data_IF_769309440202
#
_entry.id   IF_769309440202
#
_cell.length_a   1.000
_cell.length_b   1.000
_cell.length_c   1.000
_cell.angle_alpha   90.00
_cell.angle_beta   90.00
_cell.angle_gamma   90.00
#
_symmetry.space_group_name_H-M   'P 1'
#
loop_
_entity.id
_entity.type
_entity.pdbx_description
1 polymer ?
#
# COMPACT_ATOMS: atom_id res chain seq x y z
N UNK A 1 -13.49 43.69 -24.33
CA UNK A 1 -12.84 41.90 -23.66
C UNK A 1 -11.02 42.11 -24.36
N UNK A 2 -10.61 41.82 -23.94
CA UNK A 2 -9.62 42.85 -22.36
C UNK A 2 -8.40 41.90 -22.49
N UNK A 3 -7.91 42.70 -22.76
CA UNK A 3 -5.99 42.44 -23.13
C UNK A 3 -5.23 41.93 -21.53
N UNK A 4 -5.75 42.35 -20.09
CA UNK A 4 -5.40 41.63 -18.86
C UNK A 4 -6.27 39.98 -18.88
N UNK A 5 -7.07 39.79 -19.44
CA UNK A 5 -7.74 38.46 -19.23
C UNK A 5 -6.73 37.48 -20.08
N UNK A 6 -5.98 37.54 -21.34
CA UNK A 6 -5.24 37.03 -21.92
C UNK A 6 -3.64 36.94 -21.41
N UNK A 7 -3.27 37.97 -20.63
CA UNK A 7 -1.84 38.20 -20.05
C UNK A 7 -2.44 37.10 -18.74
N UNK A 8 -3.60 37.18 -17.79
CA UNK A 8 -3.73 36.27 -16.88
C UNK A 8 -4.10 34.66 -17.22
N UNK A 9 -4.05 33.89 -18.19
CA UNK A 9 -4.58 33.15 -18.51
C UNK A 9 -2.89 32.48 -19.32
N UNK A 10 -2.32 33.23 -19.65
CA UNK A 10 -0.75 32.79 -20.61
C UNK A 10 0.37 32.53 -19.26
N UNK A 11 0.25 33.68 -18.01
CA UNK A 11 1.37 33.33 -16.73
C UNK A 11 0.18 32.03 -16.21
N UNK A 12 -1.11 31.50 -15.62
CA UNK A 12 -1.64 30.28 -15.50
C UNK A 12 -0.66 28.99 -16.19
N UNK A 13 -1.14 29.21 -17.44
CA UNK A 13 -0.63 28.33 -18.41
C UNK A 13 0.90 28.10 -18.14
N UNK A 14 1.46 28.62 -18.05
CA UNK A 14 2.82 28.72 -18.48
C UNK A 14 3.41 28.08 -17.36
N UNK A 15 2.72 28.99 -16.11
CA UNK A 15 3.35 28.47 -14.85
C UNK A 15 2.82 26.40 -14.05
N UNK A 16 1.79 26.47 -14.66
CA UNK A 16 1.14 24.59 -15.06
C UNK A 16 2.13 24.11 -15.47
N UNK A 17 2.35 24.37 -16.85
CA UNK A 17 3.33 23.59 -17.76
C UNK A 17 4.65 23.31 -16.50
N UNK A 18 5.59 24.79 -16.11
CA UNK A 18 6.56 24.57 -15.00
C UNK A 18 6.57 23.63 -13.75
N UNK A 19 5.47 23.55 -13.42
CA UNK A 19 5.66 22.90 -12.21
C UNK A 19 5.48 21.44 -12.64
N UNK A 20 4.32 21.18 -13.70
CA UNK A 20 4.24 19.89 -14.15
C UNK A 20 5.44 19.07 -14.52
N UNK A 21 6.27 19.85 -15.52
CA UNK A 21 7.90 19.63 -15.57
C UNK A 21 8.75 19.14 -14.45
N UNK A 22 8.36 20.29 -13.20
CA UNK A 22 9.25 19.40 -11.83
C UNK A 22 8.84 18.42 -11.41
N UNK A 23 7.89 18.27 -11.20
CA UNK A 23 7.00 17.00 -11.20
C UNK A 23 7.70 15.76 -12.02
N UNK A 24 7.45 15.84 -13.21
CA UNK A 24 7.47 14.42 -13.66
C UNK A 24 9.27 14.44 -13.69
N UNK A 25 10.32 15.69 -13.55
CA UNK A 25 11.46 15.21 -13.07
C UNK A 25 11.95 14.61 -11.28
N UNK A 26 10.62 15.26 -10.64
CA UNK A 26 10.75 14.22 -9.33
C UNK A 26 10.78 12.88 -9.28
N UNK A 27 9.24 12.29 -10.25
CA UNK A 27 9.47 11.34 -10.39
C UNK A 27 10.32 10.57 -10.85
N UNK A 28 10.58 10.83 -12.11
CA UNK A 28 12.08 10.05 -12.80
C UNK A 28 12.57 9.66 -12.29
N UNK A 29 13.56 10.68 -11.04
CA UNK A 29 14.09 10.50 -9.94
C UNK A 29 14.28 9.57 -8.73
N UNK A 30 12.69 9.37 -8.88
CA UNK A 30 11.98 8.57 -7.63
C UNK A 30 12.45 6.51 -8.71
N UNK A 31 11.81 6.94 -9.72
CA UNK A 31 11.49 5.83 -10.13
C UNK A 31 13.43 4.93 -11.13
N UNK A 32 14.51 5.79 -10.73
CA UNK A 32 15.62 5.60 -11.31
C UNK A 32 16.02 5.04 -9.85
N UNK A 33 15.66 5.69 -8.36
CA UNK A 33 16.45 4.91 -7.53
C UNK A 33 15.80 3.61 -6.83
N UNK A 34 14.11 3.44 -7.38
CA UNK A 34 13.24 2.31 -7.38
C UNK A 34 13.98 1.15 -8.11
N UNK A 35 14.70 1.13 -9.15
CA UNK A 35 15.20 0.97 -10.28
C UNK A 35 16.42 0.01 -9.76
N UNK A 36 17.23 1.13 -8.84
CA UNK A 36 18.64 1.07 -8.70
C UNK A 36 18.23 -0.11 -7.17
N UNK A 37 17.48 -0.27 -6.23
CA UNK A 37 17.10 -0.81 -5.03
C UNK A 37 16.44 -2.21 -5.95
N UNK A 38 15.95 -2.62 -7.28
CA UNK A 38 15.48 -3.75 -7.71
C UNK A 38 16.58 -4.25 -8.48
N UNK A 39 18.22 -3.68 -8.25
CA UNK A 39 18.89 -4.62 -9.02
C UNK A 39 18.61 -4.02 -10.89
N UNK A 40 18.10 -3.19 -11.15
CA UNK A 40 17.43 -3.31 -12.66
C UNK A 40 16.22 -4.19 -13.23
N UNK A 41 16.22 -4.68 -12.35
CA UNK A 41 14.60 -5.59 -12.52
C UNK A 41 13.45 -5.15 -12.11
N UNK A 42 12.94 -3.80 -12.70
CA UNK A 42 11.85 -2.95 -12.35
C UNK A 42 11.02 -2.65 -13.23
N UNK A 43 9.13 -3.01 -13.16
CA UNK A 43 8.47 -2.25 -14.06
C UNK A 43 7.64 -1.40 -13.89
N UNK A 44 7.16 -0.38 -14.26
CA UNK A 44 6.51 0.65 -13.83
C UNK A 44 5.98 1.00 -14.65
N UNK A 45 4.10 0.90 -14.57
CA UNK A 45 3.37 1.30 -15.45
C UNK A 45 2.56 2.24 -15.01
N UNK A 46 1.91 3.09 -15.41
CA UNK A 46 0.59 4.34 -14.97
C UNK A 46 0.05 4.05 -16.12
N UNK A 47 -1.93 4.80 -16.38
CA UNK A 47 -2.31 5.58 -17.33
C UNK A 47 -1.98 6.68 -17.57
N UNK A 48 -1.86 7.59 -18.86
CA UNK A 48 -1.37 8.42 -19.36
C UNK A 48 -2.38 9.90 -18.62
N UNK A 49 -3.70 8.88 -18.36
CA UNK A 49 -4.89 10.03 -17.63
C UNK A 49 -4.53 9.57 -15.91
N UNK A 50 -3.20 8.82 -15.14
CA UNK A 50 -3.20 9.60 -13.91
C UNK A 50 -2.85 10.47 -13.51
N UNK A 51 -3.43 11.30 -12.39
CA UNK A 51 -2.80 12.74 -12.35
C UNK A 51 -1.12 12.49 -11.55
N UNK A 52 -0.50 13.64 -12.36
CA UNK A 52 1.29 13.51 -11.82
C UNK A 52 1.06 13.59 -10.18
N UNK A 53 0.69 14.14 -9.72
CA UNK A 53 0.74 14.57 -7.86
C UNK A 53 0.39 13.68 -7.30
N UNK A 54 -0.71 12.65 -7.82
CA UNK A 54 -1.23 11.17 -6.95
C UNK A 54 -0.07 10.11 -7.45
N UNK A 55 0.58 10.09 -8.89
CA UNK A 55 1.89 8.91 -9.50
C UNK A 55 2.76 9.64 -8.41
N UNK A 56 3.29 10.65 -7.95
CA UNK A 56 4.16 11.11 -7.35
C UNK A 56 4.49 10.35 -5.87
N UNK A 57 3.12 11.01 -5.17
CA UNK A 57 2.53 10.71 -3.56
C UNK A 57 2.92 8.71 -3.47
N UNK A 58 2.43 8.48 -4.59
CA UNK A 58 2.53 6.94 -4.84
C UNK A 58 3.65 6.20 -4.86
N UNK A 59 4.84 6.99 -5.96
CA UNK A 59 5.91 6.54 -6.15
C UNK A 59 6.79 6.82 -4.70
N UNK A 60 6.34 7.71 -3.94
CA UNK A 60 6.99 8.31 -2.41
C UNK A 60 6.51 7.28 -1.34
N UNK A 61 5.67 6.90 -1.51
CA UNK A 61 5.11 5.33 -0.67
C UNK A 61 5.60 4.44 -1.13
N UNK A 62 6.44 3.87 -2.63
CA UNK A 62 6.96 2.87 -2.69
C UNK A 62 8.20 2.90 -2.61
N UNK A 63 8.95 3.75 -2.86
CA UNK A 63 10.29 3.91 -2.36
C UNK A 63 10.40 4.24 -0.99
N UNK A 64 9.61 4.68 0.04
CA UNK A 64 9.63 4.44 1.47
C UNK A 64 9.68 2.99 1.86
N UNK A 65 9.05 2.16 0.90
CA UNK A 65 8.58 0.86 1.30
C UNK A 65 10.05 0.31 1.05
N UNK A 66 10.50 0.21 -0.38
CA UNK A 66 11.74 -0.47 -1.13
C UNK A 66 12.79 0.00 0.05
N UNK A 67 13.24 1.45 0.63
CA UNK A 67 14.13 1.79 0.61
C UNK A 67 14.83 1.04 2.37
N UNK A 68 13.02 0.96 3.04
CA UNK A 68 13.26 0.00 4.41
C UNK A 68 14.64 -1.08 4.23
N UNK A 69 14.53 -1.58 4.02
CA UNK A 69 15.47 -3.16 3.78
C UNK A 69 15.07 -3.84 4.42
N UNK A 70 15.03 -2.95 5.62
CA UNK A 70 14.63 -4.34 7.28
C UNK A 70 14.11 -2.92 8.08
N UNK A 71 13.20 -2.92 8.19
CA UNK A 71 11.85 -2.23 9.05
C UNK A 71 11.33 -3.40 10.39
N UNK A 72 10.46 -2.39 11.22
CA UNK A 72 9.58 -3.33 12.24
C UNK A 72 8.69 -3.94 11.63
N UNK A 73 8.78 -5.56 12.23
CA UNK A 73 7.91 -5.88 11.44
C UNK A 73 6.41 -5.81 11.97
N UNK A 74 5.65 -6.30 11.21
CA UNK A 74 3.68 -6.28 11.29
C UNK A 74 3.56 -6.28 13.27
N UNK A 75 4.87 -7.46 13.60
CA UNK A 75 4.37 -7.96 15.18
C UNK A 75 5.06 -6.65 16.04
N UNK A 76 5.76 -5.97 15.75
CA UNK A 76 6.94 -4.47 16.48
C UNK A 76 5.69 -3.23 15.99
N UNK A 77 5.31 -3.30 14.85
CA UNK A 77 4.15 -2.47 14.48
C UNK A 77 2.99 -2.53 15.86
N UNK A 78 2.45 -3.67 15.11
CA UNK A 78 0.92 -3.85 16.52
C UNK A 78 1.24 -3.88 17.94
N UNK A 79 2.16 -3.85 18.94
CA UNK A 79 3.09 -3.73 20.17
C UNK A 79 3.11 -2.55 20.11
N UNK A 80 3.83 -1.91 19.34
CA UNK A 80 3.84 -0.15 19.35
C UNK A 80 2.62 0.51 19.18
N UNK A 81 1.92 -0.21 18.48
CA UNK A 81 0.05 0.02 18.75
C UNK A 81 -0.81 -0.18 20.07
N UNK A 82 0.40 -0.75 20.82
CA UNK A 82 -0.60 -1.30 22.20
C UNK A 82 -1.47 -2.49 21.81
N UNK A 83 -1.15 -3.64 20.54
CA UNK A 83 -1.99 -4.74 20.53
C UNK A 83 -1.47 -5.86 21.59
N UNK A 84 -1.55 -6.20 22.38
CA UNK A 84 -0.74 -7.56 23.19
C UNK A 84 -1.36 -9.12 21.99
N UNK A 85 0.15 -9.52 21.99
CA UNK A 85 -0.11 -10.47 20.96
C UNK A 85 0.76 -11.50 21.75
N UNK A 86 -0.23 -12.80 22.26
CA UNK A 86 0.06 -13.70 22.76
C UNK A 86 0.48 -14.72 21.93
N UNK A 87 0.68 -15.55 22.37
CA UNK A 87 1.20 -17.27 21.44
C UNK A 87 0.04 -18.30 20.87
N UNK A 88 -0.05 -18.66 19.90
CA UNK A 88 -1.46 -19.22 19.22
C UNK A 88 -1.75 -20.18 20.17
N UNK A 89 -0.91 -20.95 21.01
CA UNK A 89 -1.25 -22.41 21.98
C UNK A 89 -1.60 -21.83 23.31
N UNK A 90 -1.94 -20.32 23.47
CA UNK A 90 -2.39 -19.75 24.79
C UNK A 90 -3.77 -19.31 24.81
N UNK A 91 -4.48 -19.66 23.40
CA UNK A 91 -5.84 -19.18 22.96
C UNK A 91 -7.02 -19.95 22.39
N UNK A 92 -8.07 -19.91 23.01
CA UNK A 92 -9.12 -20.77 22.82
C UNK A 92 -9.78 -20.49 21.48
N UNK A 93 -10.57 -21.48 21.11
CA UNK A 93 -11.33 -20.43 19.98
C UNK A 93 -12.27 -19.31 19.92
N UNK A 94 -12.34 -18.76 21.53
CA UNK A 94 -13.25 -17.44 21.33
C UNK A 94 -11.90 -16.21 21.87
N UNK A 95 -11.14 -17.11 22.40
CA UNK A 95 -10.31 -15.81 22.42
C UNK A 95 -8.95 -15.55 21.12
N UNK A 96 -9.00 -16.34 20.38
CA UNK A 96 -8.55 -16.13 19.03
C UNK A 96 -9.38 -15.18 18.25
N UNK A 97 -10.68 -15.74 18.26
CA UNK A 97 -11.93 -14.76 17.66
C UNK A 97 -11.34 -12.89 17.91
N UNK A 98 -11.24 -13.09 19.29
CA UNK A 98 -11.45 -11.56 19.75
C UNK A 98 -9.74 -10.77 19.70
N UNK A 99 -8.90 -11.97 19.58
CA UNK A 99 -7.94 -10.96 19.30
C UNK A 99 -7.67 -10.55 17.88
N UNK A 100 -8.46 -11.47 16.82
CA UNK A 100 -8.00 -11.32 15.77
C UNK A 100 -8.76 -10.31 14.81
N UNK A 101 -10.23 -9.50 15.94
CA UNK A 101 -10.73 -8.58 15.65
C UNK A 101 -9.93 -7.13 16.19
N UNK A 102 -9.24 -7.67 16.86
CA UNK A 102 -8.45 -6.35 17.62
C UNK A 102 -7.29 -6.15 16.49
N UNK A 103 -6.75 -7.06 16.31
CA UNK A 103 -5.77 -7.33 15.01
C UNK A 103 -6.23 -6.55 13.51
N UNK A 104 -7.13 -7.35 13.11
CA UNK A 104 -7.91 -6.25 12.19
C UNK A 104 -8.12 -4.90 12.35
N UNK A 105 -8.85 -4.60 13.48
CA UNK A 105 -8.95 -3.44 13.90
C UNK A 105 -7.80 -2.13 13.94
N UNK A 106 -6.87 -3.09 14.21
CA UNK A 106 -5.68 -2.10 14.85
C UNK A 106 -5.07 -1.72 12.75
N UNK A 107 -4.77 -2.79 11.99
CA UNK A 107 -4.47 -2.68 11.06
C UNK A 107 -5.10 -1.98 10.08
N UNK A 108 -6.76 -1.86 9.95
CA UNK A 108 -7.66 -1.30 9.39
C UNK A 108 -7.06 0.69 9.61
N UNK A 109 -6.92 1.00 11.02
CA UNK A 109 -6.38 1.94 11.44
C UNK A 109 -5.13 2.58 10.71
N UNK A 110 -4.50 1.40 10.12
CA UNK A 110 -3.28 1.68 9.28
C UNK A 110 -2.99 1.73 7.46
N UNK A 111 -4.33 1.05 7.32
CA UNK A 111 -5.26 0.79 6.08
C UNK A 111 -4.32 -0.24 5.52
N UNK A 112 -4.04 -1.19 6.36
CA UNK A 112 -3.77 -2.27 6.10
C UNK A 112 -4.98 -3.33 6.16
N UNK A 113 -5.04 -4.31 5.17
CA UNK A 113 -5.83 -4.73 5.14
C UNK A 113 -6.01 -6.37 4.67
N UNK A 114 -5.90 -7.36 5.34
CA UNK A 114 -6.14 -8.82 5.32
C UNK A 114 -6.92 -9.57 3.88
N UNK A 115 -6.72 -10.52 3.18
CA UNK A 115 -7.57 -10.83 2.66
C UNK A 115 -7.25 -12.31 2.06
N UNK A 116 -8.46 -13.46 2.02
CA UNK A 116 -7.63 -14.78 1.60
C UNK A 116 -8.05 -15.72 2.31
N UNK A 117 -8.49 -14.89 4.30
CA UNK A 117 -8.53 -16.21 5.20
C UNK A 117 -9.97 -17.16 5.35
N UNK A 118 -10.49 -16.46 4.21
CA UNK A 118 -12.13 -16.95 4.49
C UNK A 118 -12.86 -18.41 4.98
N UNK A 119 -11.54 -19.41 4.58
CA UNK A 119 -11.53 -20.67 4.73
C UNK A 119 -10.98 -21.68 5.90
N UNK A 120 -10.37 -20.62 6.73
CA UNK A 120 -9.75 -20.60 8.11
C UNK A 120 -11.00 -20.33 9.36
N UNK A 121 -10.66 -21.25 10.53
CA UNK A 121 -11.14 -21.02 12.00
C UNK A 121 -10.28 -19.87 11.86
N UNK A 122 -10.77 -19.15 13.56
CA UNK A 122 -10.15 -18.49 13.60
C UNK A 122 -9.22 -18.75 14.90
N UNK A 123 -8.71 -20.13 15.30
CA UNK A 123 -7.45 -20.76 15.55
C UNK A 123 -6.35 -20.53 14.56
N UNK A 124 -7.03 -20.82 12.95
CA UNK A 124 -5.95 -21.44 12.21
C UNK A 124 -5.82 -20.07 11.68
N UNK A 125 -6.54 -18.90 11.22
CA UNK A 125 -6.41 -18.09 11.11
C UNK A 125 -5.17 -17.55 12.06
N UNK A 126 -5.46 -17.45 12.92
CA UNK A 126 -4.50 -16.52 14.36
C UNK A 126 -2.72 -17.32 14.31
N UNK A 127 -3.24 -18.46 14.04
CA UNK A 127 -1.96 -19.41 13.81
C UNK A 127 -1.38 -19.21 13.00
N UNK A 128 -1.79 -18.77 11.46
CA UNK A 128 -1.41 -18.12 10.29
C UNK A 128 -0.61 -17.18 10.29
N UNK A 129 -1.43 -15.83 10.42
CA UNK A 129 -1.01 -15.06 11.02
C UNK A 129 0.28 -14.72 12.05
N UNK A 130 0.14 -15.35 13.15
CA UNK A 130 1.06 -15.55 14.17
C UNK A 130 2.27 -15.97 13.27
N UNK A 131 2.72 -17.18 12.85
CA UNK A 131 3.52 -17.88 12.28
C UNK A 131 4.31 -17.47 10.90
N UNK A 132 3.37 -17.09 10.55
CA UNK A 132 3.82 -16.57 8.53
C UNK A 132 3.87 -14.94 8.40
N UNK A 133 2.85 -14.37 8.76
CA UNK A 133 2.66 -13.20 8.36
C UNK A 133 3.38 -11.94 9.76
N UNK A 134 2.94 -12.01 10.76
CA UNK A 134 3.56 -11.24 11.36
C UNK A 134 4.70 -10.85 11.74
N UNK A 135 5.57 -11.83 11.52
CA UNK A 135 7.05 -11.47 11.28
C UNK A 135 7.71 -10.92 10.05
N UNK A 136 7.01 -10.98 8.90
CA UNK A 136 7.19 -10.36 7.39
C UNK A 136 6.64 -9.36 7.28
N UNK A 137 7.86 -8.39 6.75
CA UNK A 137 7.23 -7.20 6.39
C UNK A 137 7.97 -5.85 6.63
N UNK A 138 8.40 -4.46 6.13
CA UNK A 138 8.30 -3.21 6.73
C UNK A 138 6.98 -2.75 6.97
N UNK A 139 6.25 -2.81 7.42
CA UNK A 139 5.11 -1.21 7.92
C UNK A 139 5.62 0.01 7.56
N UNK A 140 4.66 0.60 6.25
CA UNK A 140 5.40 1.87 6.03
C UNK A 140 3.77 2.44 6.22
N UNK A 141 3.95 4.10 7.10
CA UNK A 141 3.05 4.63 6.76
C UNK A 141 2.66 5.34 5.40
N UNK A 142 1.61 5.06 4.76
CA UNK A 142 0.95 5.40 2.98
C UNK A 142 0.98 7.19 3.90
N UNK A 143 1.23 7.88 2.81
CA UNK A 143 1.30 9.20 2.72
C UNK A 143 -0.08 9.77 1.98
N UNK A 144 -0.04 9.04 0.77
CA UNK A 144 -1.55 9.49 -0.37
C UNK A 144 -2.80 8.80 0.83
N UNK A 145 -3.63 9.34 1.16
CA UNK A 145 -4.97 9.33 1.80
C UNK A 145 -5.79 8.17 1.53
N UNK A 146 -5.70 7.90 0.42
CA UNK A 146 -6.54 7.36 -0.05
C UNK A 146 -5.58 5.94 -0.61
N UNK A 147 -4.70 5.38 -0.61
CA UNK A 147 -3.58 4.54 -0.56
C UNK A 147 -4.00 3.38 0.64
N UNK A 148 -4.16 2.26 0.16
CA UNK A 148 -3.88 1.06 1.34
C UNK A 148 -3.45 0.06 0.60
N UNK A 149 -2.77 -0.78 1.63
CA UNK A 149 -1.82 -2.00 1.48
C UNK A 149 -2.73 -2.87 1.62
N UNK A 150 -2.73 -4.07 0.57
CA UNK A 150 -3.60 -5.76 1.07
C UNK A 150 -2.62 -6.35 1.02
N UNK A 151 -3.27 -7.08 2.40
CA UNK A 151 -1.85 -8.76 2.32
C UNK A 151 -2.49 -9.86 2.24
N UNK A 152 -1.77 -10.30 1.54
CA UNK A 152 -2.43 -11.88 1.54
C UNK A 152 -1.96 -12.78 2.11
N UNK A 153 -2.73 -13.51 3.28
CA UNK A 153 -2.83 -14.17 4.27
C UNK A 153 -3.01 -15.85 3.80
N UNK A 154 -3.72 -15.87 2.55
CA UNK A 154 -4.41 -17.36 2.22
C UNK A 154 -2.55 -18.56 2.03
N UNK A 155 -1.49 -17.43 1.60
CA UNK A 155 -0.49 -17.98 1.22
C UNK A 155 -0.77 -19.70 0.75
N UNK A 156 -1.67 -19.00 -0.30
CA UNK A 156 -2.40 -20.58 -1.22
C UNK A 156 -2.33 -20.47 -2.39
N UNK A 157 -2.48 -18.89 -3.09
CA UNK A 157 -3.23 -18.58 -4.14
C UNK A 157 -1.78 -17.61 -4.85
N UNK A 158 -1.40 -18.60 -6.35
CA UNK A 158 -0.34 -18.01 -6.64
C UNK A 158 -0.37 -17.00 -7.63
N UNK A 159 0.66 -16.35 -7.53
CA UNK A 159 0.60 -14.71 -8.10
C UNK A 159 -0.20 -14.54 -9.14
N UNK A 160 0.01 -14.95 -10.33
CA UNK A 160 -1.16 -15.10 -11.38
C UNK A 160 -2.82 -14.74 -10.89
N UNK A 161 -3.44 -15.59 -10.06
CA UNK A 161 -4.72 -15.63 -9.41
C UNK A 161 -5.01 -14.29 -8.32
N UNK A 162 -3.65 -13.57 -7.78
CA UNK A 162 -4.51 -12.19 -7.14
C UNK A 162 -3.93 -11.27 -7.97
N UNK A 163 -3.39 -11.28 -9.25
CA UNK A 163 -3.15 -10.38 -10.40
C UNK A 163 -4.07 -10.53 -11.05
N UNK A 164 -5.20 -11.77 -11.03
CA UNK A 164 -6.43 -11.39 -11.89
C UNK A 164 -7.31 -11.18 -10.86
N UNK A 165 -7.76 -11.34 -9.72
CA UNK A 165 -8.32 -10.64 -8.93
C UNK A 165 -8.12 -9.21 -8.65
N UNK A 166 -6.91 -8.54 -8.87
CA UNK A 166 -6.73 -6.91 -8.59
C UNK A 166 -7.58 -6.20 -10.16
N UNK A 167 -7.27 -7.21 -11.23
CA UNK A 167 -7.81 -6.67 -12.16
C UNK A 167 -9.03 -6.56 -12.26
N UNK A 168 -10.24 -7.70 -11.75
CA UNK A 168 -11.21 -7.59 -11.85
C UNK A 168 -11.76 -6.49 -10.84
N UNK A 169 -11.23 -6.55 -9.50
CA UNK A 169 -11.59 -4.89 -8.07
C UNK A 169 -11.57 -3.75 -9.06
N UNK A 170 -10.42 -3.30 -10.25
CA UNK A 170 -10.21 -2.16 -10.50
C UNK A 170 -11.35 -2.14 -11.88
N UNK A 171 -11.74 -3.39 -12.86
CA UNK A 171 -12.66 -3.08 -13.65
C UNK A 171 -14.40 -2.75 -12.67
N UNK A 172 -14.69 -3.33 -11.53
CA UNK A 172 -15.49 -3.17 -11.24
C UNK A 172 -15.34 -1.48 -10.34
N UNK A 173 -14.57 -0.93 -10.17
CA UNK A 173 -14.62 0.32 -9.60
C UNK A 173 -14.65 1.17 -10.85
N UNK A 174 -14.29 1.26 -12.32
CA UNK A 174 -14.45 1.58 -13.44
C UNK A 174 -15.67 1.80 -13.91
N UNK A 175 -16.82 1.05 -13.11
CA UNK A 175 -17.94 0.87 -13.81
C UNK A 175 -18.82 1.77 -13.11
N UNK A 176 -18.74 2.80 -11.97
CA UNK A 176 -19.19 3.81 -11.27
C UNK A 176 -18.62 5.31 -11.63
#
# INVERSE_FOLDING_TARGET
MGRKSRAKRERRDGWASTADQERQSTIDGIEQRLTDLADGDMSSWASPDFPTADRQTYLEDVLAFESVGSGPSLFEGLEAHGVNLPRPEDLDQRQSLDKLREIVEALANVRVFLIGFEHLTPCEFYETLWNETLWEGCYVEKRHPGAMTLMDVSHSIPRSEIMQYLRDLQRRSSVQ
#
